data_IF_426132672302
#
_entry.id   IF_426132672302
#
_cell.length_a   1.000
_cell.length_b   1.000
_cell.length_c   1.000
_cell.angle_alpha   90.00
_cell.angle_beta   90.00
_cell.angle_gamma   90.00
#
_symmetry.space_group_name_H-M   'P 1'
#
loop_
_entity.id
_entity.type
_entity.pdbx_description
1 polymer ?
#
# COMPACT_ATOMS: atom_id res chain seq x y z
N UNK A 1 -17.34 11.23 5.70
CA UNK A 1 -16.78 13.08 5.33
C UNK A 1 -18.44 13.52 5.20
N UNK A 2 -18.90 14.65 5.68
CA UNK A 2 -20.10 15.56 5.13
C UNK A 2 -20.17 16.75 4.47
N UNK A 3 -20.75 16.52 3.50
CA UNK A 3 -21.06 16.90 2.47
C UNK A 3 -20.49 18.50 2.51
N UNK A 4 -20.60 19.32 3.23
CA UNK A 4 -20.20 19.99 3.24
C UNK A 4 -18.37 20.57 3.49
N UNK A 5 -17.81 19.69 3.80
CA UNK A 5 -16.40 18.87 3.66
C UNK A 5 -15.95 19.15 2.26
N UNK A 6 -16.91 18.24 1.11
CA UNK A 6 -16.30 17.71 0.02
C UNK A 6 -15.73 19.06 -1.18
N UNK A 7 -15.88 20.12 -1.39
CA UNK A 7 -15.98 21.58 -1.40
C UNK A 7 -14.33 21.68 -1.43
N UNK A 8 -13.80 21.75 0.35
CA UNK A 8 -12.59 22.03 0.62
C UNK A 8 -11.31 21.01 0.19
N UNK A 9 -11.80 19.94 0.35
CA UNK A 9 -11.34 18.39 0.16
C UNK A 9 -10.56 18.63 -1.49
N UNK A 10 -11.74 19.00 -2.44
CA UNK A 10 -11.66 18.94 -3.64
C UNK A 10 -10.44 19.77 -3.88
N UNK A 11 -10.42 21.03 -3.30
CA UNK A 11 -9.48 22.49 -3.38
C UNK A 11 -7.99 21.56 -3.03
N UNK A 12 -8.25 21.01 -2.02
CA UNK A 12 -7.03 20.15 -1.31
C UNK A 12 -5.89 19.33 -1.86
N UNK A 13 -6.64 18.53 -2.76
CA UNK A 13 -6.13 17.47 -3.83
C UNK A 13 -5.74 18.26 -4.89
N UNK A 14 -6.38 19.08 -5.39
CA UNK A 14 -6.07 19.96 -6.23
C UNK A 14 -4.66 20.90 -6.47
N UNK A 15 -4.49 21.30 -4.82
CA UNK A 15 -3.26 21.58 -4.30
C UNK A 15 -2.01 20.84 -4.48
N UNK A 16 -2.27 19.52 -3.92
CA UNK A 16 -1.79 18.44 -3.98
C UNK A 16 -0.82 17.83 -5.08
N UNK A 17 -1.99 18.04 -6.43
CA UNK A 17 -1.68 17.49 -7.06
C UNK A 17 -0.58 18.68 -8.05
N UNK A 18 -1.10 20.17 -8.10
CA UNK A 18 0.35 21.20 -9.03
C UNK A 18 1.43 20.94 -8.03
N UNK A 19 1.54 20.59 -6.34
CA UNK A 19 2.51 21.15 -5.50
C UNK A 19 3.70 19.70 -6.03
N UNK A 20 3.26 18.73 -6.87
CA UNK A 20 3.52 17.65 -6.69
C UNK A 20 5.41 17.68 -7.04
N UNK A 21 6.47 17.13 -6.80
CA UNK A 21 7.81 17.16 -6.60
C UNK A 21 8.36 16.81 -7.84
N UNK A 22 7.52 15.23 -8.77
CA UNK A 22 8.20 14.89 -9.92
C UNK A 22 8.22 15.69 -11.13
N UNK A 23 6.57 16.18 -11.41
CA UNK A 23 6.07 17.52 -12.47
C UNK A 23 4.74 17.73 -12.15
N UNK A 24 4.49 18.86 -13.15
CA UNK A 24 3.46 19.71 -13.15
C UNK A 24 2.69 18.82 -13.90
N UNK A 25 1.33 18.38 -13.71
CA UNK A 25 0.12 18.16 -14.29
C UNK A 25 -0.45 18.56 -15.39
N UNK A 26 -0.31 18.20 -16.57
CA UNK A 26 -0.84 18.59 -18.04
C UNK A 26 -2.69 18.68 -17.31
N UNK A 27 -3.09 17.67 -16.53
CA UNK A 27 -4.54 17.47 -16.66
C UNK A 27 -4.46 16.69 -14.97
N UNK A 28 -5.69 17.39 -14.44
CA UNK A 28 -6.29 16.64 -13.02
C UNK A 28 -7.86 16.30 -12.87
N UNK A 29 -7.58 15.31 -12.87
CA UNK A 29 -9.32 14.62 -12.43
C UNK A 29 -9.51 14.40 -11.40
N UNK A 30 -10.49 15.42 -10.62
CA UNK A 30 -11.37 14.59 -9.45
C UNK A 30 -12.10 13.83 -9.82
N UNK A 31 -12.84 12.80 -9.10
CA UNK A 31 -14.10 12.47 -9.04
C UNK A 31 -15.05 12.15 -7.44
N UNK A 32 -15.90 12.93 -7.26
CA UNK A 32 -16.88 12.64 -5.89
C UNK A 32 -18.12 11.69 -6.49
N UNK A 33 -17.91 10.28 -5.73
CA UNK A 33 -18.72 10.05 -5.50
C UNK A 33 -19.73 9.32 -4.18
N UNK A 34 -21.09 9.66 -4.38
CA UNK A 34 -21.56 9.29 -2.82
C UNK A 34 -21.58 7.28 -2.68
N UNK A 35 -20.86 7.29 -1.26
CA UNK A 35 -20.79 5.87 -0.99
C UNK A 35 -22.26 5.24 -0.04
N UNK A 36 -23.00 4.03 -0.78
CA UNK A 36 -24.06 3.69 0.24
C UNK A 36 -23.72 3.36 1.52
N UNK A 37 -23.59 3.64 2.58
CA UNK A 37 -23.25 3.47 4.00
C UNK A 37 -23.42 1.70 4.38
N UNK A 38 -24.19 1.29 3.78
CA UNK A 38 -24.86 0.12 3.59
C UNK A 38 -23.67 -1.07 3.14
N UNK A 39 -22.93 -0.55 2.46
CA UNK A 39 -21.89 -1.19 1.37
C UNK A 39 -20.37 -0.71 2.03
N UNK A 40 -20.78 0.46 3.02
CA UNK A 40 -19.31 0.60 4.09
C UNK A 40 -18.79 -0.50 4.79
N UNK A 41 -17.51 -0.58 4.73
CA UNK A 41 -16.46 -1.81 5.74
C UNK A 41 -16.07 -0.87 6.70
N UNK A 42 -15.75 -1.36 7.48
CA UNK A 42 -14.87 -0.61 8.62
C UNK A 42 -13.60 -1.78 9.39
N UNK A 43 -12.73 -1.57 9.37
CA UNK A 43 -11.40 -2.49 9.55
C UNK A 43 -10.64 -1.37 10.84
N UNK A 44 -9.83 -2.10 11.48
CA UNK A 44 -9.07 -1.93 12.67
C UNK A 44 -7.34 -0.95 11.79
N UNK A 45 -6.63 -0.53 12.33
CA UNK A 45 -5.72 -0.53 12.04
C UNK A 45 -4.32 -1.79 11.85
N UNK A 46 -3.51 -1.98 11.54
CA UNK A 46 -2.50 -3.41 11.61
C UNK A 46 -2.06 -3.02 12.86
N UNK A 47 -1.49 -3.60 14.09
CA UNK A 47 -0.46 -3.29 14.84
C UNK A 47 0.78 -2.66 14.06
N UNK A 48 1.61 -1.98 14.27
CA UNK A 48 2.68 -1.43 13.81
C UNK A 48 3.97 -2.25 14.30
N UNK A 49 4.87 -2.30 13.94
CA UNK A 49 6.30 -3.15 14.76
C UNK A 49 7.30 -2.64 13.22
N UNK A 50 8.71 -3.19 14.09
CA UNK A 50 9.69 -2.10 13.08
C UNK A 50 10.69 -3.89 13.18
N UNK A 51 11.12 -4.30 11.41
CA UNK A 51 11.88 -5.35 11.59
C UNK A 51 13.37 -4.86 11.55
N UNK A 52 14.27 -5.62 12.73
CA UNK A 52 15.34 -4.93 12.59
C UNK A 52 16.48 -5.35 11.58
N UNK A 53 16.57 -4.20 10.78
CA UNK A 53 17.39 -4.10 9.00
C UNK A 53 17.77 -3.15 8.90
N UNK A 54 19.58 -3.60 8.92
CA UNK A 54 20.62 -2.71 8.96
C UNK A 54 21.05 -2.31 7.34
N UNK A 55 21.05 -3.08 6.33
CA UNK A 55 21.26 -2.65 4.98
C UNK A 55 20.03 -3.41 3.85
N UNK A 56 20.32 -2.57 2.50
CA UNK A 56 19.46 -3.31 1.67
C UNK A 56 19.11 -4.88 1.32
N UNK A 57 20.31 -5.51 1.56
CA UNK A 57 20.59 -7.19 1.49
C UNK A 57 20.01 -7.98 2.51
N UNK A 58 20.15 -7.09 4.05
CA UNK A 58 19.39 -7.81 5.21
C UNK A 58 18.24 -7.83 4.76
N UNK A 59 17.45 -6.63 4.70
CA UNK A 59 16.01 -6.31 4.33
C UNK A 59 15.56 -7.48 3.17
N UNK A 60 16.12 -7.27 1.63
CA UNK A 60 16.12 -8.57 0.91
C UNK A 60 15.48 -10.01 1.67
N UNK A 61 16.80 -10.52 2.54
CA UNK A 61 16.79 -11.37 3.36
C UNK A 61 15.53 -11.81 4.48
N UNK A 62 15.36 -10.67 5.12
CA UNK A 62 14.65 -11.00 5.99
C UNK A 62 12.87 -10.62 5.55
N UNK A 63 12.54 -9.97 4.14
CA UNK A 63 11.78 -10.31 3.59
C UNK A 63 11.09 -11.39 3.08
N UNK A 64 12.27 -11.99 2.13
CA UNK A 64 12.09 -13.40 1.51
C UNK A 64 11.88 -14.33 3.13
N UNK A 65 13.04 -14.40 4.03
CA UNK A 65 12.43 -15.57 5.01
C UNK A 65 10.87 -15.30 5.53
N UNK A 66 10.88 -14.16 5.81
CA UNK A 66 9.20 -13.80 6.65
C UNK A 66 8.18 -14.54 4.93
N UNK A 67 8.41 -14.45 3.82
CA UNK A 67 7.43 -14.94 2.78
C UNK A 67 7.48 -16.33 2.62
N UNK A 68 8.79 -16.73 2.58
CA UNK A 68 8.99 -18.85 2.76
C UNK A 68 7.65 -19.11 3.07
N UNK A 69 7.09 -19.23 4.71
CA UNK A 69 6.39 -20.09 4.55
C UNK A 69 5.57 -19.79 4.36
N UNK A 70 4.80 -18.78 2.99
CA UNK A 70 3.54 -18.61 2.71
C UNK A 70 3.58 -18.55 1.07
N UNK A 71 4.51 -18.88 0.71
CA UNK A 71 5.17 -19.34 -0.59
C UNK A 71 6.50 -20.03 -1.09
N UNK A 72 6.32 -20.67 -1.99
CA UNK A 72 8.14 -21.09 -2.25
C UNK A 72 8.80 -20.17 -3.70
N UNK A 73 7.39 -19.22 -3.88
CA UNK A 73 8.25 -17.71 -5.03
C UNK A 73 8.34 -17.18 -3.86
N UNK A 74 8.80 -16.83 -3.09
CA UNK A 74 9.24 -15.79 -2.20
C UNK A 74 10.41 -14.41 -2.86
N UNK A 75 11.34 -15.44 -3.16
CA UNK A 75 12.41 -15.05 -4.20
C UNK A 75 11.86 -14.34 -6.08
N UNK A 76 10.61 -15.01 -6.11
CA UNK A 76 10.07 -14.16 -7.36
C UNK A 76 9.21 -12.55 -6.85
N UNK A 77 8.38 -12.93 -5.55
CA UNK A 77 7.98 -11.60 -5.11
C UNK A 77 8.96 -10.74 -5.15
N UNK A 78 10.29 -11.29 -4.25
CA UNK A 78 11.22 -10.01 -4.18
C UNK A 78 11.58 -9.37 -5.56
N UNK A 79 12.03 -10.32 -6.41
CA UNK A 79 12.35 -9.85 -8.17
C UNK A 79 11.30 -8.32 -8.33
N UNK A 80 10.17 -9.51 -8.88
CA UNK A 80 8.83 -8.56 -8.96
C UNK A 80 8.92 -7.23 -8.33
N UNK A 81 9.16 -7.12 -6.92
CA UNK A 81 8.46 -5.80 -6.35
C UNK A 81 9.55 -4.69 -6.72
N UNK A 82 11.11 -5.04 -7.24
CA UNK A 82 12.39 -4.65 -7.07
C UNK A 82 12.32 -4.19 -8.58
N UNK A 83 12.07 -5.04 -9.87
CA UNK A 83 12.62 -5.33 -10.62
C UNK A 83 11.33 -4.07 -11.74
N UNK A 84 10.14 -4.27 -11.37
CA UNK A 84 9.15 -3.99 -11.94
C UNK A 84 9.28 -2.41 -12.22
N UNK A 85 8.64 -1.23 -13.16
CA UNK A 85 9.16 -0.26 -13.80
C UNK A 85 7.90 0.49 -14.03
N UNK A 86 7.83 1.88 -13.71
CA UNK A 86 6.69 2.48 -14.12
C UNK A 86 5.40 2.09 -13.91
N UNK A 87 4.73 0.83 -13.09
CA UNK A 87 3.73 0.53 -12.77
C UNK A 87 2.83 1.36 -11.59
N UNK A 88 1.57 1.87 -11.86
CA UNK A 88 0.68 2.46 -11.52
C UNK A 88 -0.23 1.73 -10.27
N UNK A 89 0.12 0.56 -9.90
CA UNK A 89 -0.55 -0.22 -8.75
C UNK A 89 -0.07 -1.55 -8.81
N UNK A 90 -0.47 -2.18 -7.75
CA UNK A 90 -0.15 -3.88 -7.01
C UNK A 90 -0.05 -4.61 -8.47
N UNK A 91 0.53 -5.70 -8.18
CA UNK A 91 1.77 -6.97 -8.97
C UNK A 91 0.32 -7.92 -7.86
N UNK A 92 -0.65 -8.90 -8.31
CA UNK A 92 -1.25 -10.22 -7.64
C UNK A 92 -0.30 -10.91 -8.15
N UNK A 93 0.59 -11.47 -6.77
CA UNK A 93 1.58 -12.78 -7.20
C UNK A 93 0.22 -14.02 -6.73
N UNK A 94 0.33 -14.92 -7.56
CA UNK A 94 -0.60 -16.17 -6.99
C UNK A 94 0.64 -16.91 -5.93
N UNK A 95 0.01 -17.16 -4.61
CA UNK A 95 1.46 -17.69 -3.94
C UNK A 95 1.43 -19.28 -4.01
N UNK A 96 0.39 -19.93 -4.90
CA UNK A 96 0.81 -21.47 -5.60
C UNK A 96 1.65 -21.27 -6.59
N UNK A 97 1.56 -20.87 -7.50
CA UNK A 97 1.92 -20.81 -9.11
C UNK A 97 2.98 -19.73 -9.81
N UNK A 98 3.35 -18.52 -8.23
CA UNK A 98 3.93 -17.26 -8.89
C UNK A 98 3.80 -16.83 -9.61
N UNK A 99 2.72 -17.31 -10.64
CA UNK A 99 1.97 -16.17 -11.34
C UNK A 99 1.36 -14.79 -11.18
N UNK A 100 1.56 -14.00 -12.16
CA UNK A 100 0.71 -12.64 -11.95
C UNK A 100 -0.61 -13.17 -12.35
N UNK A 101 -1.49 -12.39 -11.49
CA UNK A 101 -2.71 -12.33 -11.93
C UNK A 101 -3.55 -11.49 -12.06
N UNK A 102 -2.65 -10.27 -12.11
CA UNK A 102 -3.50 -8.89 -12.26
C UNK A 102 -3.64 -8.74 -14.12
N UNK A 103 -4.90 -8.73 -14.56
CA UNK A 103 -5.76 -8.42 -16.14
C UNK A 103 -4.70 -8.05 -16.36
N UNK A 104 -3.84 -6.36 -16.39
CA UNK A 104 -3.39 -5.30 -17.24
C UNK A 104 -1.78 -5.19 -16.39
N UNK A 105 -0.92 -6.12 -16.28
CA UNK A 105 0.57 -6.03 -15.90
C UNK A 105 1.56 -4.73 -15.90
N UNK A 106 0.67 -3.90 -16.95
CA UNK A 106 1.60 -2.48 -16.87
C UNK A 106 1.16 -1.51 -15.99
N UNK A 107 -0.45 -1.45 -16.04
CA UNK A 107 -1.11 -0.74 -14.82
C UNK A 107 -1.00 -1.55 -13.37
N UNK A 108 -1.26 -2.63 -12.71
CA UNK A 108 -1.53 -3.16 -11.70
C UNK A 108 -2.81 -2.79 -11.10
N UNK A 109 -3.34 -3.40 -10.14
CA UNK A 109 -4.29 -2.93 -8.93
C UNK A 109 -4.25 -2.28 -8.29
N UNK A 110 -4.97 -0.98 -8.63
CA UNK A 110 -4.86 -0.19 -7.81
C UNK A 110 -6.24 0.01 -6.52
N UNK A 111 -5.51 0.00 -5.31
CA UNK A 111 -6.54 -0.06 -4.11
C UNK A 111 -7.37 1.41 -4.10
N UNK A 112 -8.13 1.76 -4.39
CA UNK A 112 -9.10 2.77 -4.19
C UNK A 112 -9.87 2.63 -2.74
N UNK A 113 -10.91 3.93 -2.72
CA UNK A 113 -12.19 3.97 -1.60
C UNK A 113 -12.02 3.30 -0.24
N UNK A 114 -10.63 4.37 0.14
CA UNK A 114 -10.23 3.81 1.55
C UNK A 114 -9.84 4.75 1.81
N UNK A 115 -10.38 5.44 3.58
CA UNK A 115 -9.74 6.67 4.12
C UNK A 115 -9.63 6.14 5.75
N UNK A 116 -8.90 6.35 6.75
CA UNK A 116 -8.69 6.78 8.23
C UNK A 116 -9.98 7.38 8.68
N UNK A 117 -11.01 6.71 10.03
CA UNK A 117 -11.83 7.17 10.04
C UNK A 117 -11.63 8.58 10.87
N UNK A 118 -10.78 8.88 11.39
CA UNK A 118 -9.78 10.10 11.79
C UNK A 118 -10.16 11.11 11.16
N UNK A 119 -10.67 12.38 11.99
CA UNK A 119 -9.58 13.49 11.03
C UNK A 119 -8.31 13.60 10.77
N UNK A 120 -7.76 13.18 9.26
CA UNK A 120 -6.46 13.82 8.85
C UNK A 120 -6.58 14.70 8.26
N UNK A 121 -5.23 16.13 8.68
CA UNK A 121 -5.31 17.21 8.03
C UNK A 121 -5.55 17.03 6.91
N UNK A 122 -6.56 17.95 6.36
CA UNK A 122 -7.18 17.99 4.79
C UNK A 122 -6.00 18.53 4.00
N UNK A 123 -5.65 17.86 3.13
CA UNK A 123 -4.88 18.60 2.02
C UNK A 123 -3.17 17.30 2.67
N UNK A 124 -2.85 17.43 3.85
CA UNK A 124 -1.59 16.78 3.93
C UNK A 124 -1.11 15.65 3.59
N UNK A 125 0.31 15.23 3.01
CA UNK A 125 1.16 14.00 2.65
C UNK A 125 1.45 13.30 3.74
N UNK A 126 0.13 12.35 4.27
CA UNK A 126 0.63 11.79 5.32
C UNK A 126 1.09 10.49 5.26
N UNK A 127 2.36 10.19 4.47
CA UNK A 127 2.63 8.95 3.35
C UNK A 127 2.42 7.71 4.20
N UNK A 128 3.34 8.08 5.55
CA UNK A 128 2.81 6.41 6.68
C UNK A 128 1.31 6.16 6.82
N UNK A 129 0.81 7.18 6.87
CA UNK A 129 -0.59 6.81 7.50
C UNK A 129 -1.52 6.03 6.56
N UNK A 130 -1.01 6.97 4.91
CA UNK A 130 -1.70 6.61 3.43
C UNK A 130 -1.49 5.57 3.45
N UNK A 131 -0.56 5.27 4.11
CA UNK A 131 0.55 3.22 3.13
C UNK A 131 -0.13 2.11 4.52
N UNK A 132 -0.64 2.55 5.67
CA UNK A 132 -1.43 2.04 7.05
C UNK A 132 -2.88 1.65 6.65
N UNK A 133 -3.30 3.14 6.15
CA UNK A 133 -4.73 2.67 5.58
C UNK A 133 -5.05 1.68 4.53
N UNK A 134 -4.23 1.93 3.43
CA UNK A 134 -3.82 0.81 2.58
C UNK A 134 -3.49 -0.59 2.86
N UNK A 135 -2.77 -0.60 3.76
CA UNK A 135 -2.44 -1.71 4.26
C UNK A 135 -3.32 -2.69 5.08
N UNK A 136 -4.16 -1.69 6.26
CA UNK A 136 -4.97 -2.51 6.63
C UNK A 136 -6.16 -3.03 5.67
N UNK A 137 -6.64 -2.30 4.64
CA UNK A 137 -8.05 -2.40 3.75
C UNK A 137 -7.31 -3.76 2.95
N UNK A 138 -6.00 -3.44 2.52
CA UNK A 138 -5.65 -5.02 1.72
C UNK A 138 -5.95 -6.24 2.76
N UNK A 139 -4.88 -6.06 3.64
CA UNK A 139 -4.40 -7.24 4.76
C UNK A 139 -6.15 -8.19 5.54
N UNK A 140 -7.14 -7.20 5.09
CA UNK A 140 -8.30 -7.77 6.09
C UNK A 140 -9.22 -8.49 4.76
N UNK A 141 -8.57 -8.64 3.51
CA UNK A 141 -9.12 -9.53 2.64
C UNK A 141 -8.35 -10.73 2.60
N UNK A 142 -9.33 -11.76 3.55
CA UNK A 142 -8.92 -13.27 3.40
C UNK A 142 -7.86 -13.89 2.39
N UNK A 143 -8.20 -13.56 1.27
CA UNK A 143 -7.42 -13.87 0.22
C UNK A 143 -6.24 -13.66 0.20
N UNK A 144 -5.69 -12.60 0.35
CA UNK A 144 -4.47 -11.97 0.81
C UNK A 144 -3.83 -12.20 2.26
N UNK A 145 -2.19 -13.09 1.52
CA UNK A 145 -1.68 -13.88 2.26
C UNK A 145 -0.52 -12.50 3.26
N UNK A 146 -0.19 -11.93 1.91
CA UNK A 146 0.69 -10.84 2.80
C UNK A 146 1.11 -9.92 1.44
N UNK A 147 1.15 -8.19 1.97
CA UNK A 147 1.75 -7.34 0.81
C UNK A 147 3.35 -6.82 1.30
N UNK A 148 3.84 -6.71 0.36
CA UNK A 148 5.26 -5.52 0.44
C UNK A 148 4.87 -4.56 -0.10
N UNK A 149 5.92 -3.73 0.02
CA UNK A 149 5.75 -2.43 -0.56
C UNK A 149 7.23 -1.78 -0.84
N UNK A 150 7.86 -1.82 -1.21
CA UNK A 150 9.11 0.09 -1.55
C UNK A 150 8.73 0.98 -2.05
N UNK A 151 8.83 2.30 -1.47
CA UNK A 151 8.40 3.17 -2.32
C UNK A 151 9.35 3.74 -3.28
N UNK A 152 8.54 4.14 -4.26
CA UNK A 152 9.37 4.90 -5.64
C UNK A 152 10.33 6.21 -5.68
N UNK A 153 10.12 6.59 -4.08
CA UNK A 153 10.50 8.29 -3.51
C UNK A 153 12.20 7.64 -3.37
N UNK A 154 13.37 8.20 -4.47
CA UNK A 154 14.33 8.22 -3.85
C UNK A 154 14.72 8.82 -2.53
N UNK A 155 14.35 9.47 -1.88
CA UNK A 155 14.28 9.80 -0.73
C UNK A 155 13.97 9.11 0.26
N UNK A 156 13.10 8.17 0.07
CA UNK A 156 12.52 7.28 1.34
C UNK A 156 12.93 5.62 0.73
N UNK A 157 13.97 5.32 2.08
CA UNK A 157 14.43 3.54 1.95
C UNK A 157 13.71 2.98 2.91
N UNK A 158 12.55 3.76 3.40
CA UNK A 158 11.58 2.09 3.99
C UNK A 158 10.23 1.85 3.35
N UNK A 159 10.52 0.73 3.38
CA UNK A 159 9.06 0.01 2.82
C UNK A 159 8.37 -1.16 4.07
N UNK A 160 7.51 -1.77 4.34
CA UNK A 160 7.15 -2.40 4.69
C UNK A 160 6.54 -3.73 3.86
N UNK A 161 6.78 -4.90 5.21
CA UNK A 161 5.63 -6.26 5.11
C UNK A 161 4.46 -6.63 6.09
N UNK A 162 3.21 -6.39 5.22
CA UNK A 162 2.14 -6.49 6.17
C UNK A 162 1.73 -7.62 5.75
N UNK A 163 0.90 -8.11 7.30
CA UNK A 163 0.10 -9.83 6.94
C UNK A 163 -0.70 -9.99 8.42
N UNK A 164 -2.07 -10.04 8.09
CA UNK A 164 -2.61 -10.53 9.08
C UNK A 164 -2.47 -11.00 10.42
N UNK A 165 -1.15 -12.05 10.49
CA UNK A 165 -0.90 -12.22 11.52
C UNK A 165 0.26 -11.27 12.18
N UNK A 166 1.10 -10.65 11.37
CA UNK A 166 1.93 -10.05 11.74
C UNK A 166 2.05 -8.23 11.70
N UNK A 167 0.86 -7.75 11.13
CA UNK A 167 0.45 -6.74 11.28
C UNK A 167 1.38 -5.57 10.41
N UNK A 168 1.21 -4.31 10.48
CA UNK A 168 2.59 -3.76 9.37
C UNK A 168 3.86 -3.67 10.03
N UNK A 169 4.59 -4.11 9.17
CA UNK A 169 6.11 -4.04 9.75
C UNK A 169 7.00 -3.13 8.71
N UNK A 170 7.70 -2.23 9.21
CA UNK A 170 7.98 -1.26 8.84
C UNK A 170 9.93 -1.63 8.66
N UNK A 171 10.22 -1.34 7.50
CA UNK A 171 11.50 -2.31 7.15
C UNK A 171 12.60 -1.27 6.83
N UNK A 172 12.82 -1.22 7.77
CA UNK A 172 14.39 0.27 7.23
C UNK A 172 15.19 -0.19 6.25
N UNK A 173 15.99 1.03 5.59
CA UNK A 173 17.01 0.81 4.41
C UNK A 173 17.02 -0.73 3.45
N UNK A 174 15.51 -0.38 3.22
CA UNK A 174 15.26 -1.58 2.20
C UNK A 174 15.81 -1.54 0.73
N UNK A 175 16.18 -0.10 0.63
CA UNK A 175 16.94 -0.14 -0.80
C UNK A 175 17.94 1.11 -0.50
N UNK A 176 18.85 1.23 -1.38
CA UNK A 176 19.85 2.09 -1.51
C UNK A 176 19.36 4.06 -1.50
N UNK A 177 19.50 4.96 -0.88
CA UNK A 177 19.55 5.83 -0.77
C UNK A 177 19.64 6.64 -2.33
N UNK A 178 18.30 7.20 -3.20
CA UNK A 178 18.72 7.95 -4.46
C UNK A 178 18.55 6.78 -5.49
N UNK A 179 18.03 5.27 -4.99
CA UNK A 179 17.26 4.66 -5.93
C UNK A 179 15.87 5.02 -6.06
N UNK A 180 15.42 5.12 -7.56
CA UNK A 180 13.78 4.69 -7.52
C UNK A 180 13.47 3.83 -8.22
N UNK A 181 14.07 2.12 -7.69
CA UNK A 181 13.49 1.22 -7.28
C UNK A 181 12.06 1.36 -6.39
N UNK A 182 11.13 0.78 -6.58
CA UNK A 182 10.05 0.54 -6.11
C UNK A 182 8.54 -0.07 -6.22
N UNK A 183 7.53 -0.34 -5.62
CA UNK A 183 6.73 -1.60 -6.27
C UNK A 183 5.83 -2.07 -5.20
N UNK A 184 4.97 -2.59 -5.43
CA UNK A 184 3.79 -3.02 -4.60
C UNK A 184 3.40 -4.66 -5.04
N UNK A 185 3.55 -5.97 -4.05
CA UNK A 185 2.98 -6.80 -4.07
C UNK A 185 2.34 -8.09 -3.32
N UNK A 186 1.14 -7.78 -3.54
CA UNK A 186 0.16 -8.90 -3.20
C UNK A 186 0.22 -10.03 -3.42
N UNK A 187 0.75 -11.04 -2.09
CA UNK A 187 0.72 -12.65 -1.87
C UNK A 187 -0.70 -13.16 -2.22
N UNK A 188 -0.87 -13.87 -3.02
CA UNK A 188 -2.45 -13.74 -2.85
C UNK A 188 -3.13 -15.34 -3.00
N UNK A 189 -4.23 -15.56 -2.29
CA UNK A 189 -4.70 -17.29 -3.37
C UNK A 189 -5.26 -16.88 -4.27
N UNK A 190 -5.38 -17.92 -5.27
CA UNK A 190 -5.54 -17.60 -6.75
C UNK A 190 -7.19 -18.42 -6.86
N UNK A 191 -7.99 -18.18 -5.95
CA UNK A 191 -9.27 -18.83 -5.92
C UNK A 191 -10.67 -17.62 -6.44
N UNK A 192 -10.32 -16.51 -6.44
CA UNK A 192 -11.27 -15.97 -6.53
C UNK A 192 -10.92 -14.18 -6.62
N UNK A 193 -9.54 -14.24 -7.89
CA UNK A 193 -9.08 -12.59 -8.73
C UNK A 193 -10.33 -11.81 -8.81
N UNK A 194 -11.26 -11.95 -9.24
CA UNK A 194 -11.94 -11.29 -10.13
C UNK A 194 -12.96 -10.52 -8.32
N UNK A 195 -13.42 -11.11 -7.70
CA UNK A 195 -13.72 -10.76 -6.66
C UNK A 195 -12.51 -9.78 -5.62
N UNK A 196 -11.46 -10.55 -5.60
CA UNK A 196 -10.13 -10.02 -4.77
C UNK A 196 -10.23 -8.21 -5.70
N UNK A 197 -9.99 -8.04 -6.63
CA UNK A 197 -9.75 -7.05 -7.74
C UNK A 197 -11.14 -5.82 -7.23
N UNK A 198 -12.85 -6.44 -7.40
CA UNK A 198 -13.29 -5.67 -7.37
C UNK A 198 -13.55 -5.10 -5.85
N UNK A 199 -13.17 -5.80 -4.79
CA UNK A 199 -12.56 -5.39 -3.77
C UNK A 199 -11.79 -4.56 -3.21
N UNK A 200 -10.22 -4.49 -3.67
CA UNK A 200 -9.43 -3.42 -3.84
C UNK A 200 -10.03 -2.36 -4.57
N UNK A 201 -10.01 -2.37 -5.71
CA UNK A 201 -10.72 -1.51 -6.65
C UNK A 201 -11.76 -0.37 -6.27
N UNK A 202 -13.10 -1.07 -5.56
CA UNK A 202 -14.37 -0.40 -5.69
C UNK A 202 -14.86 -0.71 -4.35
N UNK A 203 -14.27 -1.75 -3.19
CA UNK A 203 -15.17 -1.77 -1.57
C UNK A 203 -14.87 -0.49 -0.95
N UNK A 204 -16.07 0.60 -0.16
CA UNK A 204 -15.58 1.59 0.93
C UNK A 204 -14.88 0.99 1.54
N UNK A 205 -13.79 1.20 2.20
CA UNK A 205 -13.11 0.89 3.33
C UNK A 205 -13.09 1.94 4.31
N UNK A 206 -13.41 2.11 5.60
CA UNK A 206 -13.08 3.17 6.90
C UNK A 206 -11.85 2.50 7.60
N UNK A 207 -10.62 2.83 8.02
CA UNK A 207 -9.73 2.35 8.88
C UNK A 207 -10.02 2.63 10.04
N UNK A 208 -10.24 2.32 11.48
CA UNK A 208 -10.57 2.55 12.81
C UNK A 208 -9.71 2.40 13.89
N UNK A 209 -9.50 3.20 14.58
CA UNK A 209 -8.33 3.07 15.70
C UNK A 209 -7.09 3.92 15.54
N UNK A 210 -6.37 3.78 16.54
CA UNK A 210 -4.53 4.18 16.25
C UNK A 210 -4.04 3.95 15.14
N UNK A 211 -3.82 4.74 14.32
CA UNK A 211 -2.60 4.38 13.53
C UNK A 211 -1.51 5.14 13.48
N UNK A 212 -0.18 4.70 13.72
CA UNK A 212 1.14 5.16 13.87
C UNK A 212 1.22 5.62 15.52
N UNK A 213 2.55 5.10 16.23
CA UNK A 213 3.70 5.46 16.96
C UNK A 213 4.61 4.44 16.47
N UNK A 214 5.86 4.87 15.98
CA UNK A 214 6.97 4.48 15.58
C UNK A 214 7.76 5.19 15.42
N UNK A 215 8.01 5.99 15.72
CA UNK A 215 9.20 7.05 16.07
C UNK A 215 10.41 6.32 15.73
N UNK A 216 11.56 6.15 15.62
CA UNK A 216 12.98 6.41 15.67
C UNK A 216 13.06 7.58 16.10
N UNK A 217 13.08 8.01 17.57
CA UNK A 217 13.94 9.32 17.69
C UNK A 217 15.30 9.19 17.09
N UNK A 218 15.31 10.03 16.13
CA UNK A 218 16.84 11.04 15.90
C UNK A 218 17.35 11.70 16.91
N UNK A 219 18.01 11.46 17.82
CA UNK A 219 19.19 11.71 18.61
C UNK A 219 20.07 12.04 17.61
#
# INVERSE_FOLDING_TARGET
MDENEVAQLCADMGHRALAHPKATPDEIHLTVRRIDMSELVRVPFLPTTVLPTASPQDARDTVVTALAPLTEHAQRAWMLLTEARDMRGAILLDAATGQRLEPDQQRGVRVTSMDAARSNPIGGKHRVLEAQVLAAKVAHRPDVLAEICISDDPDYTTGYLATAQHGYQRIPHIKEPGSARGGRVFLVRGDDVAGLIEYLEHTPVVVEGDGVDGGVSTT
#
